data_IF_521869956063
#
_entry.id   IF_521869956063
#
_cell.length_a   1.000
_cell.length_b   1.000
_cell.length_c   1.000
_cell.angle_alpha   90.00
_cell.angle_beta   90.00
_cell.angle_gamma   90.00
#
_symmetry.space_group_name_H-M   'P 1'
#
loop_
_entity.id
_entity.type
_entity.pdbx_description
1 polymer ?
#
# COMPACT_ATOMS: atom_id res chain seq x y z
N UNK A 1 5.84 -18.21 4.80
CA UNK A 1 5.24 -17.45 3.67
C UNK A 1 5.74 -16.56 2.55
N UNK A 2 5.24 -17.51 1.31
CA UNK A 2 5.33 -16.61 0.15
C UNK A 2 5.37 -15.27 0.09
N UNK A 3 6.48 -14.86 -0.44
CA UNK A 3 6.29 -13.31 -0.53
C UNK A 3 4.81 -12.67 -1.32
N UNK A 4 3.98 -12.03 -0.76
CA UNK A 4 2.95 -11.89 -1.01
C UNK A 4 2.37 -10.23 -1.60
N UNK A 5 4.14 -9.74 -2.32
CA UNK A 5 4.23 -8.29 -2.90
C UNK A 5 3.42 -8.18 -3.86
N UNK A 6 3.06 -7.45 -4.18
CA UNK A 6 1.97 -6.69 -5.23
C UNK A 6 3.03 -5.86 -5.82
N UNK A 7 3.17 -6.03 -7.36
CA UNK A 7 3.82 -4.53 -7.76
C UNK A 7 3.28 -4.50 -9.09
N UNK A 8 3.09 -2.71 -9.54
CA UNK A 8 2.11 -2.26 -10.33
C UNK A 8 3.01 -1.38 -11.15
N UNK A 9 2.82 -0.80 -11.95
CA UNK A 9 3.73 0.34 -13.06
C UNK A 9 2.41 1.58 -12.22
N UNK A 10 3.33 2.50 -11.86
CA UNK A 10 2.15 3.96 -11.76
C UNK A 10 1.05 4.04 -12.65
N UNK A 11 1.08 3.39 -13.83
CA UNK A 11 0.20 4.38 -14.95
C UNK A 11 -1.01 3.49 -14.43
N UNK A 12 -0.82 1.86 -14.07
CA UNK A 12 -1.69 0.75 -13.81
C UNK A 12 -2.75 1.27 -12.23
N UNK A 13 -2.08 2.07 -11.36
CA UNK A 13 -2.67 2.29 -10.08
C UNK A 13 -3.44 4.14 -10.52
N UNK A 14 -2.67 4.71 -11.97
CA UNK A 14 -3.41 6.12 -11.89
C UNK A 14 -4.56 5.59 -13.14
N UNK A 15 -4.65 4.28 -13.52
CA UNK A 15 -5.08 3.69 -14.64
C UNK A 15 -7.05 4.47 -13.93
N UNK A 16 -8.08 4.62 -14.90
CA UNK A 16 -9.37 4.13 -14.87
C UNK A 16 -10.20 3.41 -15.16
N UNK A 17 -10.73 2.42 -14.17
CA UNK A 17 -11.49 1.21 -13.90
C UNK A 17 -12.42 0.83 -12.95
N UNK A 18 -13.00 0.36 -13.33
CA UNK A 18 -14.36 -0.42 -12.45
C UNK A 18 -14.09 -1.64 -12.06
N UNK A 19 -13.49 -1.97 -10.81
CA UNK A 19 -13.69 -3.47 -10.72
C UNK A 19 -14.83 -3.94 -9.61
N UNK A 20 -15.34 -5.07 -8.91
CA UNK A 20 -15.76 -5.50 -7.82
C UNK A 20 -14.71 -5.62 -7.32
N UNK A 21 -14.92 -5.82 -5.81
CA UNK A 21 -13.89 -6.52 -5.17
C UNK A 21 -12.80 -7.46 -5.18
N UNK A 22 -13.93 -8.64 -5.84
CA UNK A 22 -13.40 -9.88 -5.54
C UNK A 22 -12.49 -9.74 -7.22
N UNK A 23 -13.05 -9.15 -8.07
CA UNK A 23 -12.35 -9.37 -9.40
C UNK A 23 -10.47 -8.37 -8.79
N UNK A 24 -10.57 -6.80 -8.18
CA UNK A 24 -9.46 -6.76 -7.67
C UNK A 24 -8.60 -7.87 -7.07
N UNK A 25 -9.14 -8.42 -5.85
CA UNK A 25 -8.65 -9.74 -5.33
C UNK A 25 -8.08 -10.02 -6.01
N UNK A 26 -8.48 -10.90 -6.81
CA UNK A 26 -8.32 -11.70 -7.96
C UNK A 26 -6.63 -11.38 -8.73
N UNK A 27 -6.92 -9.76 -9.33
CA UNK A 27 -5.55 -9.46 -10.08
C UNK A 27 -4.53 -9.50 -8.99
N UNK A 28 -5.02 -8.96 -7.60
CA UNK A 28 -3.84 -9.10 -6.75
C UNK A 28 -3.20 -9.83 -6.39
N UNK A 29 -3.75 -11.66 -6.36
CA UNK A 29 -3.45 -12.71 -6.66
C UNK A 29 -2.95 -13.59 -7.19
N UNK A 30 -2.91 -12.67 -8.68
CA UNK A 30 -2.47 -12.55 -10.23
C UNK A 30 -1.07 -12.39 -10.15
N UNK A 31 -0.78 -11.10 -9.53
CA UNK A 31 0.39 -10.28 -9.56
C UNK A 31 1.09 -10.93 -9.17
N UNK A 32 0.59 -11.55 -7.37
CA UNK A 32 1.44 -12.14 -6.66
C UNK A 32 2.03 -13.29 -6.99
N UNK A 33 1.54 -14.46 -7.55
CA UNK A 33 1.65 -15.60 -8.31
C UNK A 33 2.83 -15.22 -8.99
N UNK A 34 1.93 -14.35 -10.28
CA UNK A 34 3.27 -13.93 -11.41
C UNK A 34 4.82 -13.83 -10.95
N UNK A 35 5.01 -12.69 -9.84
CA UNK A 35 6.17 -12.50 -9.63
C UNK A 35 6.98 -13.69 -8.12
N UNK A 36 6.18 -14.31 -7.93
CA UNK A 36 6.43 -14.99 -7.60
C UNK A 36 6.94 -16.98 -8.27
N UNK A 37 6.29 -16.97 -9.24
CA UNK A 37 6.72 -18.20 -10.14
C UNK A 37 7.38 -18.26 -11.49
N UNK A 38 6.93 -16.41 -11.94
CA UNK A 38 7.61 -16.50 -13.05
C UNK A 38 8.95 -15.26 -12.74
N UNK A 39 10.46 -15.42 -13.67
CA UNK A 39 11.30 -13.86 -13.53
C UNK A 39 10.83 -13.35 -14.39
N UNK A 40 10.35 -13.76 -15.58
CA UNK A 40 9.59 -12.72 -16.89
C UNK A 40 7.90 -13.43 -16.91
N UNK A 41 6.94 -12.47 -16.84
CA UNK A 41 5.39 -12.48 -17.20
C UNK A 41 5.42 -12.40 -18.71
N UNK A 42 4.90 -13.27 -19.44
CA UNK A 42 4.67 -12.84 -20.70
C UNK A 42 2.97 -12.85 -20.99
N UNK A 43 2.45 -12.49 -22.22
CA UNK A 43 0.81 -12.53 -22.56
C UNK A 43 0.64 -14.17 -22.67
N UNK A 44 1.18 -15.14 -22.98
CA UNK A 44 1.21 -16.28 -23.50
C UNK A 44 0.79 -17.22 -22.06
N UNK A 45 1.50 -16.38 -20.69
CA UNK A 45 1.52 -17.30 -19.61
C UNK A 45 -0.03 -17.85 -19.13
N UNK A 46 -0.05 -18.72 -18.92
CA UNK A 46 -1.37 -18.94 -18.08
C UNK A 46 -1.07 -18.69 -16.63
N UNK A 47 -1.81 -18.21 -15.80
CA UNK A 47 -1.98 -18.30 -14.72
C UNK A 47 -3.00 -18.87 -14.11
N UNK A 48 -2.95 -19.68 -12.91
CA UNK A 48 -4.17 -20.78 -12.69
C UNK A 48 -4.16 -19.93 -10.90
N UNK A 49 -5.39 -19.92 -10.34
CA UNK A 49 -5.82 -19.92 -8.86
C UNK A 49 -7.20 -20.56 -8.43
N UNK A 50 -6.70 -21.36 -7.36
CA UNK A 50 -7.77 -22.16 -6.98
C UNK A 50 -8.33 -21.24 -6.13
N UNK A 51 -10.03 -21.84 -5.76
CA UNK A 51 -11.07 -21.12 -4.77
C UNK A 51 -10.67 -21.51 -3.15
N UNK A 52 -9.58 -22.64 -3.13
CA UNK A 52 -9.47 -22.90 -1.86
C UNK A 52 -7.68 -21.51 -1.16
N UNK A 53 -7.14 -21.20 -2.07
CA UNK A 53 -6.06 -20.01 -1.87
C UNK A 53 -6.57 -18.74 -1.41
N UNK A 54 -7.86 -18.25 -2.84
CA UNK A 54 -9.02 -17.48 -2.71
C UNK A 54 -9.31 -17.26 -0.89
N UNK A 55 -9.44 -18.48 -0.38
CA UNK A 55 -10.70 -18.76 0.66
C UNK A 55 -9.84 -18.43 1.74
N UNK A 56 -8.78 -18.76 2.02
CA UNK A 56 -7.55 -18.65 2.91
C UNK A 56 -6.92 -17.06 2.69
N UNK A 57 -6.86 -16.74 1.53
CA UNK A 57 -6.37 -15.38 1.61
C UNK A 57 -7.25 -14.13 1.91
N UNK A 58 -8.15 -14.52 1.69
CA UNK A 58 -9.20 -13.29 2.06
C UNK A 58 -10.11 -13.67 3.20
N UNK A 59 -9.70 -14.86 4.05
CA UNK A 59 -11.11 -15.41 5.09
C UNK A 59 -12.42 -15.49 4.57
N UNK A 60 -12.79 -16.16 3.50
CA UNK A 60 -13.90 -16.37 2.66
C UNK A 60 -14.08 -17.94 2.68
N UNK A 61 -15.65 -18.20 3.29
CA UNK A 61 -16.10 -19.40 2.92
C UNK A 61 -15.68 -20.06 1.75
N UNK A 62 -15.30 -21.50 1.78
CA UNK A 62 -15.07 -21.87 0.42
C UNK A 62 -15.96 -22.29 -0.40
N UNK A 63 -17.46 -22.33 -0.54
CA UNK A 63 -18.42 -22.39 -1.43
C UNK A 63 -18.87 -21.14 -1.80
N UNK A 64 -18.67 -19.73 -0.99
CA UNK A 64 -18.92 -18.48 -1.19
C UNK A 64 -17.61 -18.10 -2.35
N UNK A 65 -16.60 -18.58 -2.14
CA UNK A 65 -15.15 -18.36 -2.96
C UNK A 65 -15.20 -19.07 -4.34
N UNK A 66 -15.60 -19.98 -3.97
CA UNK A 66 -15.86 -20.60 -5.54
C UNK A 66 -16.74 -20.20 -6.64
N UNK A 67 -17.88 -19.87 -5.91
CA UNK A 67 -18.93 -19.03 -6.70
C UNK A 67 -18.59 -17.69 -7.28
N UNK A 68 -17.97 -16.99 -6.08
CA UNK A 68 -17.40 -15.21 -6.20
C UNK A 68 -16.27 -15.62 -7.54
N UNK A 69 -15.17 -16.48 -7.44
CA UNK A 69 -14.68 -16.91 -8.44
C UNK A 69 -14.98 -16.96 -9.77
N UNK A 70 -15.91 -17.84 -10.03
CA UNK A 70 -16.51 -18.34 -11.16
C UNK A 70 -17.50 -17.16 -11.84
N UNK A 71 -18.32 -16.41 -10.85
CA UNK A 71 -18.65 -15.26 -11.33
C UNK A 71 -17.99 -14.22 -11.55
N UNK A 72 -16.90 -13.83 -11.06
CA UNK A 72 -15.89 -12.60 -11.17
C UNK A 72 -14.96 -12.91 -12.68
N UNK A 73 -14.81 -13.88 -13.00
CA UNK A 73 -13.86 -14.76 -13.95
C UNK A 73 -15.19 -14.03 -15.33
N UNK A 74 -16.16 -14.10 -15.19
CA UNK A 74 -17.16 -14.13 -16.48
C UNK A 74 -17.01 -12.50 -16.43
N UNK A 75 -17.11 -11.75 -15.56
CA UNK A 75 -17.57 -10.13 -15.16
C UNK A 75 -16.04 -9.58 -15.51
N UNK A 76 -14.98 -10.81 -15.48
CA UNK A 76 -13.45 -9.81 -15.72
C UNK A 76 -12.95 -9.59 -17.22
N UNK A 77 -13.74 -10.45 -17.95
CA UNK A 77 -13.49 -10.97 -19.39
C UNK A 77 -13.58 -9.50 -20.02
N UNK A 78 -14.84 -9.48 -19.65
CA UNK A 78 -15.78 -7.91 -19.97
C UNK A 78 -15.27 -6.50 -19.65
N UNK A 79 -13.97 -6.97 -18.24
CA UNK A 79 -13.78 -5.33 -17.55
C UNK A 79 -12.24 -4.82 -18.76
N UNK A 80 -12.45 -3.65 -19.07
CA UNK A 80 -11.54 -3.02 -19.49
C UNK A 80 -10.96 -1.90 -18.61
N UNK A 81 -9.43 -1.22 -18.29
CA UNK A 81 -9.00 0.27 -18.30
C UNK A 81 -8.54 0.76 -18.89
N UNK A 82 -8.45 2.06 -18.77
CA UNK A 82 -8.16 2.90 -19.52
C UNK A 82 -6.69 3.69 -18.91
N UNK A 83 -5.75 4.38 -19.75
CA UNK A 83 -4.38 4.79 -19.23
C UNK A 83 -4.07 5.71 -20.09
N UNK A 84 -3.00 7.03 -19.54
CA UNK A 84 -3.10 7.69 -20.69
C UNK A 84 -0.92 7.54 -21.29
N UNK A 85 -1.19 7.60 -22.30
CA UNK A 85 0.11 7.09 -23.22
C UNK A 85 0.29 8.61 -23.49
N UNK A 86 1.70 9.11 -23.25
CA UNK A 86 2.43 10.32 -23.65
C UNK A 86 3.10 10.29 -25.37
N UNK A 87 3.16 10.77 -26.20
CA UNK A 87 3.62 10.01 -27.44
C UNK A 87 4.68 11.16 -27.33
N UNK A 88 5.64 11.29 -27.57
CA UNK A 88 7.16 12.03 -27.80
C UNK A 88 7.86 12.11 -28.80
N UNK A 89 7.97 13.22 -29.54
CA UNK A 89 8.84 13.64 -30.38
C UNK A 89 7.96 13.13 -31.98
N UNK A 90 6.74 13.43 -31.63
CA UNK A 90 5.50 13.28 -32.89
C UNK A 90 5.39 11.77 -33.12
N UNK A 91 5.12 10.90 -32.46
CA UNK A 91 4.72 9.69 -31.85
C UNK A 91 6.05 8.76 -32.07
N UNK A 92 7.25 8.99 -32.35
CA UNK A 92 8.60 7.86 -32.52
C UNK A 92 8.80 7.19 -30.91
N UNK A 93 8.15 7.94 -30.02
CA UNK A 93 8.49 7.62 -28.67
C UNK A 93 7.38 7.32 -27.34
N UNK A 94 7.12 6.12 -27.12
CA UNK A 94 5.72 6.69 -25.97
C UNK A 94 6.04 6.20 -24.38
N UNK A 95 5.71 7.07 -23.82
CA UNK A 95 5.76 7.04 -21.96
C UNK A 95 4.53 7.15 -21.31
N UNK A 96 4.36 6.15 -20.45
CA UNK A 96 3.77 6.23 -19.29
C UNK A 96 3.59 7.54 -17.97
N UNK A 97 5.00 7.79 -18.42
CA UNK A 97 5.21 8.69 -16.74
C UNK A 97 4.80 10.09 -17.41
N UNK A 98 3.72 11.21 -17.60
CA UNK A 98 3.59 12.25 -17.49
C UNK A 98 4.86 13.34 -17.63
N UNK A 99 5.50 13.79 -18.69
CA UNK A 99 6.57 14.56 -19.03
C UNK A 99 6.34 16.11 -18.26
N UNK A 100 7.48 16.58 -17.80
CA UNK A 100 7.45 17.83 -16.84
C UNK A 100 6.97 19.17 -17.60
N UNK A 101 7.38 19.07 -18.84
CA UNK A 101 6.73 20.12 -19.95
C UNK A 101 6.30 19.55 -21.12
N UNK A 102 4.82 19.50 -21.18
CA UNK A 102 4.33 19.61 -22.35
C UNK A 102 4.45 20.20 -23.28
N UNK A 103 5.26 19.41 -24.90
CA UNK A 103 5.53 20.56 -25.75
C UNK A 103 4.27 20.70 -26.77
N UNK A 104 4.07 21.55 -27.74
CA UNK A 104 2.29 21.35 -28.08
C UNK A 104 2.24 20.18 -29.56
N UNK A 105 3.39 19.55 -29.44
CA UNK A 105 3.51 18.38 -30.25
C UNK A 105 2.91 16.89 -29.61
N UNK A 106 3.51 17.45 -28.19
CA UNK A 106 3.12 16.23 -27.12
C UNK A 106 1.44 16.10 -26.63
N UNK A 107 0.74 14.50 -27.65
CA UNK A 107 -0.55 14.41 -27.44
C UNK A 107 -0.70 13.35 -26.42
N UNK A 108 -1.59 13.60 -25.23
CA UNK A 108 -2.15 12.85 -24.28
C UNK A 108 -2.99 11.91 -24.61
N UNK A 109 -2.81 10.41 -25.02
CA UNK A 109 -3.69 9.56 -25.89
C UNK A 109 -4.13 8.26 -24.84
N UNK A 110 -5.23 8.75 -24.88
CA UNK A 110 -6.23 7.98 -23.38
C UNK A 110 -6.76 6.29 -24.61
N UNK A 111 -5.82 5.14 -23.87
CA UNK A 111 -5.53 3.99 -24.26
C UNK A 111 -6.54 3.06 -23.65
N UNK A 112 -7.09 2.04 -24.02
CA UNK A 112 -8.42 1.33 -23.17
C UNK A 112 -7.82 -0.30 -23.82
N UNK A 113 -7.74 -0.62 -22.74
CA UNK A 113 -7.18 -2.47 -22.83
C UNK A 113 -7.89 -3.08 -21.93
N UNK A 114 -8.26 -4.66 -22.14
CA UNK A 114 -8.55 -5.69 -21.52
C UNK A 114 -7.69 -6.09 -20.59
N UNK A 115 -8.59 -6.73 -19.44
CA UNK A 115 -7.31 -7.19 -18.13
C UNK A 115 -6.80 -8.72 -18.48
N UNK A 116 -7.94 -9.39 -19.36
CA UNK A 116 -7.62 -10.75 -19.65
C UNK A 116 -8.38 -10.83 -21.09
N UNK A 117 -6.76 -11.85 -21.67
CA UNK A 117 -7.04 -12.44 -23.35
C UNK A 117 -7.71 -13.18 -23.19
N UNK A 118 -7.64 -14.36 -22.72
CA UNK A 118 -8.42 -15.71 -22.43
C UNK A 118 -8.58 -15.86 -20.59
N UNK A 119 -9.66 -16.61 -20.42
CA UNK A 119 -10.24 -16.84 -18.93
C UNK A 119 -11.28 -18.10 -19.23
N UNK A 120 -10.57 -19.03 -18.15
CA UNK A 120 -11.46 -20.09 -18.23
C UNK A 120 -11.61 -21.00 -16.77
N UNK A 121 -12.81 -21.56 -16.48
CA UNK A 121 -12.92 -21.91 -14.89
C UNK A 121 -13.54 -23.69 -15.37
N UNK A 122 -12.54 -24.17 -13.98
CA UNK A 122 -12.58 -25.57 -13.89
C UNK A 122 -13.47 -26.07 -13.11
N UNK A 123 -15.07 -26.24 -12.88
CA UNK A 123 -15.14 -26.51 -12.14
C UNK A 123 -15.45 -28.08 -11.00
N UNK A 124 -14.64 -29.12 -11.59
CA UNK A 124 -14.59 -30.28 -11.16
C UNK A 124 -13.14 -29.86 -10.17
N UNK A 125 -12.30 -29.02 -10.27
CA UNK A 125 -11.30 -28.58 -9.77
C UNK A 125 -11.22 -27.03 -8.56
N UNK A 126 -12.43 -26.37 -8.80
CA UNK A 126 -12.86 -24.94 -8.33
C UNK A 126 -10.94 -24.04 -8.70
N UNK A 127 -10.77 -24.74 -10.00
CA UNK A 127 -9.56 -23.79 -10.90
C UNK A 127 -9.79 -22.57 -11.76
N UNK A 128 -9.48 -21.19 -11.13
CA UNK A 128 -9.60 -20.48 -12.25
C UNK A 128 -8.13 -20.68 -13.02
N UNK A 129 -8.57 -20.06 -14.65
CA UNK A 129 -7.01 -20.05 -15.43
C UNK A 129 -7.37 -18.95 -16.19
N UNK A 130 -6.13 -18.07 -16.04
CA UNK A 130 -6.56 -16.50 -17.00
C UNK A 130 -5.11 -16.32 -17.52
N UNK A 131 -5.09 -15.35 -19.05
CA UNK A 131 -3.93 -15.29 -19.98
C UNK A 131 -3.99 -13.51 -19.30
N UNK A 132 -3.14 -12.56 -18.90
CA UNK A 132 -3.33 -11.26 -18.96
C UNK A 132 -2.88 -10.68 -20.69
N UNK A 133 -3.53 -9.24 -20.88
CA UNK A 133 -3.03 -8.82 -22.43
C UNK A 133 -2.04 -8.37 -22.25
N UNK A 134 -1.36 -8.49 -23.31
CA UNK A 134 0.07 -7.56 -23.13
C UNK A 134 0.36 -6.48 -22.51
N UNK A 135 -0.91 -5.20 -22.47
CA UNK A 135 -1.00 -4.12 -22.26
C UNK A 135 -0.80 -4.29 -20.54
N UNK A 136 -1.81 -5.26 -19.82
CA UNK A 136 -1.40 -5.72 -18.65
C UNK A 136 -0.12 -6.10 -17.75
N UNK A 137 0.61 -7.08 -18.78
CA UNK A 137 1.63 -7.64 -18.79
C UNK A 137 2.97 -6.82 -18.80
N UNK A 138 2.63 -5.49 -19.84
CA UNK A 138 3.54 -4.61 -19.86
C UNK A 138 3.94 -3.66 -18.72
N UNK A 139 2.04 -3.49 -17.97
CA UNK A 139 2.06 -2.28 -16.96
C UNK A 139 2.20 -3.16 -15.65
N UNK A 140 2.48 -4.57 -15.38
CA UNK A 140 3.43 -5.19 -14.29
C UNK A 140 4.34 -5.76 -14.17
N UNK A 141 4.93 -6.48 -15.52
CA UNK A 141 6.12 -6.70 -15.62
C UNK A 141 6.60 -5.94 -15.05
N UNK A 142 8.33 -6.19 -14.10
CA UNK A 142 9.30 -5.91 -13.33
C UNK A 142 10.09 -4.34 -14.22
N UNK A 143 9.21 -3.05 -14.21
CA UNK A 143 9.80 -1.54 -14.33
C UNK A 143 10.53 -1.42 -13.23
N UNK A 144 12.05 -1.48 -13.44
CA UNK A 144 12.70 -1.08 -12.98
C UNK A 144 12.67 0.66 -12.24
N UNK A 145 11.91 1.25 -13.49
CA UNK A 145 11.66 2.60 -12.37
C UNK A 145 10.24 2.88 -12.75
N UNK A 146 9.38 3.51 -11.49
CA UNK A 146 8.47 3.99 -11.80
C UNK A 146 6.83 3.02 -11.71
N UNK A 147 7.32 2.40 -10.54
CA UNK A 147 6.41 0.87 -9.91
C UNK A 147 6.38 1.92 -8.46
N UNK A 148 4.85 0.66 -8.30
CA UNK A 148 4.19 0.91 -6.70
C UNK A 148 4.53 -0.70 -6.19
N UNK A 149 4.95 -1.08 -4.69
CA UNK A 149 4.67 -1.97 -4.29
C UNK A 149 4.06 -1.89 -3.07
N UNK A 150 2.92 -3.10 -2.64
CA UNK A 150 2.75 -3.35 -1.06
C UNK A 150 2.35 -4.77 -0.95
N UNK A 151 2.44 -4.99 -0.07
CA UNK A 151 2.00 -6.71 0.39
C UNK A 151 -0.17 -6.66 0.26
N UNK A 152 -0.39 -7.47 -0.29
CA UNK A 152 -1.80 -7.74 -0.21
C UNK A 152 -2.42 -8.26 0.73
N UNK A 153 -1.54 -8.96 1.91
CA UNK A 153 -2.04 -8.79 3.21
C UNK A 153 -2.69 -7.23 3.63
N UNK A 154 -1.89 -6.32 3.44
CA UNK A 154 -2.66 -4.94 3.98
C UNK A 154 -3.57 -4.42 3.54
N UNK A 155 -4.57 -5.11 2.25
CA UNK A 155 -5.78 -4.92 1.64
C UNK A 155 -6.72 -5.78 1.72
N UNK A 156 -5.99 -6.80 2.65
CA UNK A 156 -7.26 -8.26 2.76
C UNK A 156 -8.41 -7.83 3.24
N UNK A 157 -8.16 -7.05 4.34
CA UNK A 157 -9.46 -6.40 5.54
C UNK A 157 -10.16 -5.85 5.03
N UNK A 158 -10.14 -4.86 3.80
CA UNK A 158 -10.62 -3.67 2.92
C UNK A 158 -11.99 -4.66 2.50
N UNK A 159 -13.35 -4.28 2.66
CA UNK A 159 -14.34 -4.49 2.03
C UNK A 159 -15.37 -3.45 0.90
N UNK A 160 -14.20 -2.28 1.08
CA UNK A 160 -14.89 -1.11 -0.19
C UNK A 160 -13.64 -1.25 -1.32
N UNK A 161 -14.31 -1.59 -2.66
CA UNK A 161 -13.43 -1.18 -3.64
C UNK A 161 -12.90 0.10 -4.08
N UNK A 162 -12.89 1.52 -3.00
CA UNK A 162 -12.64 2.87 -3.41
C UNK A 162 -11.56 2.32 -2.23
N UNK A 163 -11.54 1.77 -0.89
CA UNK A 163 -10.38 1.81 0.25
C UNK A 163 -9.31 1.11 -0.83
N UNK A 164 -9.22 -0.22 -1.52
CA UNK A 164 -8.41 -0.57 -1.80
C UNK A 164 -7.65 0.46 -3.22
N UNK A 165 -8.35 1.22 -3.60
CA UNK A 165 -7.77 2.29 -4.73
C UNK A 165 -6.85 3.30 -3.97
N UNK A 166 -7.82 3.62 -3.03
CA UNK A 166 -7.04 4.63 -2.35
C UNK A 166 -5.94 4.52 -1.64
N UNK A 167 -5.61 2.79 -1.05
CA UNK A 167 -4.57 2.76 -0.76
C UNK A 167 -3.55 2.00 -1.88
N UNK A 168 -3.91 1.99 -2.56
CA UNK A 168 -2.63 1.39 -3.75
C UNK A 168 -2.33 3.14 -4.22
N UNK A 169 -2.95 4.02 -4.45
CA UNK A 169 -2.79 5.70 -4.65
C UNK A 169 -1.55 5.96 -3.62
N UNK A 170 -2.11 5.60 -2.04
CA UNK A 170 -1.59 6.22 -0.79
C UNK A 170 0.21 5.57 -1.43
N UNK A 171 0.30 4.45 -1.81
CA UNK A 171 1.31 3.35 -1.48
C UNK A 171 2.28 4.18 -2.99
N UNK A 172 2.02 4.58 -3.48
CA UNK A 172 2.56 5.13 -5.00
C UNK A 172 3.68 6.16 -4.78
N UNK A 173 2.74 7.14 -3.59
CA UNK A 173 3.33 8.68 -2.80
C UNK A 173 4.20 8.13 -1.43
N UNK A 174 4.09 7.14 -1.07
CA UNK A 174 4.81 6.44 0.22
C UNK A 174 5.95 7.05 0.56
N UNK A 175 6.91 7.47 -0.29
CA UNK A 175 8.08 8.27 0.05
C UNK A 175 7.78 9.36 0.40
N UNK A 176 7.06 10.63 -0.73
CA UNK A 176 6.50 11.69 -0.48
C UNK A 176 5.43 12.11 0.94
N UNK A 177 4.58 11.25 1.55
CA UNK A 177 3.93 11.09 2.64
C UNK A 177 2.29 11.51 2.40
N UNK A 178 2.51 12.37 1.12
CA UNK A 178 0.82 13.00 0.59
C UNK A 178 0.86 12.66 -0.91
N UNK A 179 -0.58 12.88 -1.12
CA UNK A 179 -0.89 13.01 -2.94
C UNK A 179 -0.82 14.24 -2.48
N UNK A 180 -0.42 15.21 -3.92
CA UNK A 180 -0.63 16.24 -3.91
C UNK A 180 -2.09 17.15 -4.56
N UNK A 181 -2.56 17.80 -4.78
CA UNK A 181 -3.96 18.25 -5.41
C UNK A 181 -3.99 17.01 -6.61
N UNK A 182 -5.53 16.59 -6.69
CA UNK A 182 -5.92 15.85 -7.64
C UNK A 182 -7.33 16.65 -7.85
N UNK A 183 -7.40 16.81 -9.09
CA UNK A 183 -8.96 17.37 -9.58
C UNK A 183 -9.88 16.03 -9.95
N UNK A 184 -11.00 16.38 -9.09
CA UNK A 184 -12.34 15.37 -8.98
C UNK A 184 -12.85 14.41 -10.25
N UNK A 185 -12.37 15.06 -10.62
CA UNK A 185 -13.15 13.77 -12.20
C UNK A 185 -11.95 12.77 -12.33
N UNK A 186 -10.47 13.39 -12.26
CA UNK A 186 -9.27 12.63 -12.10
C UNK A 186 -9.20 11.71 -11.07
N UNK A 187 -9.88 12.22 -9.72
CA UNK A 187 -9.78 10.92 -8.35
C UNK A 187 -10.97 9.95 -8.76
N UNK A 188 -11.87 10.40 -9.27
CA UNK A 188 -13.26 9.55 -9.62
C UNK A 188 -12.93 8.49 -10.51
N UNK A 189 -12.35 8.71 -11.22
CA UNK A 189 -11.64 7.84 -12.30
C UNK A 189 -11.04 6.39 -11.70
N UNK A 190 -9.93 6.70 -10.68
CA UNK A 190 -8.57 6.34 -10.40
C UNK A 190 -9.32 5.53 -9.37
N UNK A 191 -10.27 5.69 -8.45
CA UNK A 191 -11.30 5.50 -7.88
C UNK A 191 -11.96 4.33 -8.08
N UNK A 192 -12.10 4.56 -9.57
CA UNK A 192 -12.99 3.53 -9.79
C UNK A 192 -14.89 3.66 -9.73
N UNK A 193 -14.68 5.20 -9.60
CA UNK A 193 -16.33 5.24 -9.69
C UNK A 193 -16.85 5.99 -11.16
N UNK A 194 -17.64 4.93 -11.41
CA UNK A 194 -18.52 5.72 -12.54
C UNK A 194 -19.02 6.50 -13.22
N UNK A 195 -18.48 7.37 -13.98
CA UNK A 195 -18.90 8.86 -14.62
C UNK A 195 -20.52 8.93 -14.29
N UNK A 196 -21.18 8.13 -13.92
CA UNK A 196 -22.69 8.92 -13.51
C UNK A 196 -23.05 8.35 -12.39
N UNK A 197 -22.23 7.99 -11.55
CA UNK A 197 -22.11 6.91 -10.30
C UNK A 197 -22.15 8.56 -8.94
N UNK A 198 -22.96 8.72 -8.06
CA UNK A 198 -22.63 9.62 -6.90
C UNK A 198 -21.84 11.13 -7.77
N UNK A 199 -23.11 11.66 -8.81
CA UNK A 199 -23.16 13.31 -9.10
C UNK A 199 -22.95 14.26 -8.06
N UNK A 200 -24.00 14.00 -7.35
CA UNK A 200 -23.34 15.33 -6.03
C UNK A 200 -22.36 14.94 -5.49
N UNK A 201 -21.76 15.34 -5.16
CA UNK A 201 -20.10 15.84 -4.11
C UNK A 201 -20.64 15.57 -2.88
N UNK A 202 -21.32 15.52 -2.34
CA UNK A 202 -21.77 15.03 -1.16
C UNK A 202 -21.71 13.41 -0.87
N UNK A 203 -22.61 13.04 -1.81
CA UNK A 203 -22.83 11.48 -1.89
C UNK A 203 -21.28 11.14 -2.32
N UNK A 204 -20.62 11.50 -3.15
CA UNK A 204 -18.89 11.35 -3.49
C UNK A 204 -18.13 11.09 -2.18
N UNK A 205 -18.08 11.82 -1.36
CA UNK A 205 -17.56 11.96 -0.40
C UNK A 205 -18.08 10.93 0.43
N UNK A 206 -19.15 11.15 1.01
CA UNK A 206 -19.59 10.26 1.74
C UNK A 206 -19.97 8.60 1.74
N UNK A 207 -19.89 8.70 0.61
CA UNK A 207 -19.98 7.12 0.19
C UNK A 207 -18.29 6.65 -0.60
N UNK A 208 -18.10 7.43 -0.76
CA UNK A 208 -16.55 6.97 -1.75
C UNK A 208 -15.45 7.43 -0.56
N UNK A 209 -15.33 8.62 -0.50
CA UNK A 209 -13.94 9.23 0.15
C UNK A 209 -13.93 8.95 1.38
N UNK A 210 -14.74 8.98 2.46
CA UNK A 210 -15.30 8.78 3.75
C UNK A 210 -14.99 7.42 4.06
N UNK A 211 -15.86 6.04 3.79
CA UNK A 211 -15.59 5.42 3.84
C UNK A 211 -14.44 4.68 3.08
N UNK A 212 -13.75 4.95 1.94
CA UNK A 212 -12.41 4.97 2.18
C UNK A 212 -11.25 4.89 2.97
N UNK A 213 -11.21 6.61 3.47
CA UNK A 213 -10.55 6.83 4.76
C UNK A 213 -10.87 6.51 5.94
N UNK A 214 -11.76 5.99 6.15
CA UNK A 214 -12.17 5.09 7.65
C UNK A 214 -11.36 3.81 7.43
N UNK A 215 -11.91 2.58 6.03
CA UNK A 215 -11.65 1.49 6.12
C UNK A 215 -10.18 1.54 6.05
N UNK A 216 -8.84 2.70 5.17
CA UNK A 216 -7.62 2.74 5.54
C UNK A 216 -7.31 3.19 6.80
N UNK A 217 -7.99 3.73 7.51
CA UNK A 217 -7.30 4.23 9.15
C UNK A 217 -7.81 3.53 9.80
N UNK A 218 -8.98 2.21 9.33
CA UNK A 218 -8.88 1.03 10.70
C UNK A 218 -7.94 -0.49 10.30
N UNK A 219 -8.08 -0.54 8.91
CA UNK A 219 -7.31 -1.60 8.92
C UNK A 219 -5.92 -1.86 8.19
N UNK A 220 -5.46 -0.60 8.45
CA UNK A 220 -4.15 -0.22 7.55
C UNK A 220 -2.86 -0.26 8.26
N UNK A 221 -1.67 0.02 8.13
CA UNK A 221 -0.32 0.14 8.79
C UNK A 221 -0.29 1.83 8.72
N UNK A 222 -1.32 2.60 8.12
CA UNK A 222 -1.00 4.17 7.90
C UNK A 222 -2.35 5.07 8.28
N UNK A 223 -1.97 6.10 8.76
CA UNK A 223 -3.29 7.13 8.97
C UNK A 223 -3.29 8.30 8.26
N UNK A 224 -5.07 8.53 7.34
CA UNK A 224 -5.17 9.14 6.35
C UNK A 224 -5.91 10.30 6.97
N UNK A 225 -6.02 11.66 6.29
CA UNK A 225 -6.69 12.66 6.18
C UNK A 225 -6.76 13.28 4.95
N UNK A 226 -7.89 13.42 4.35
CA UNK A 226 -7.74 14.79 2.98
C UNK A 226 -8.11 16.17 3.11
N UNK A 227 -8.04 16.96 2.36
CA UNK A 227 -8.35 18.24 2.32
C UNK A 227 -9.21 18.60 0.94
N UNK A 228 -10.06 19.27 1.28
CA UNK A 228 -10.93 19.51 -0.24
C UNK A 228 -10.66 21.21 -0.64
N UNK A 229 -10.32 20.80 -1.65
CA UNK A 229 -9.94 22.49 -2.60
C UNK A 229 -10.90 23.20 -3.08
N UNK A 230 -11.65 24.16 -3.13
CA UNK A 230 -12.50 25.31 -3.78
C UNK A 230 -12.07 26.29 -4.81
N UNK A 231 -12.76 26.22 -5.56
CA UNK A 231 -12.74 27.06 -6.38
C UNK A 231 -14.42 28.39 -6.04
N UNK A 232 -13.81 29.41 -5.69
CA UNK A 232 -15.23 29.93 -5.26
C UNK A 232 -16.35 28.90 -4.36
N UNK A 233 -17.75 28.50 -4.71
CA UNK A 233 -18.41 27.41 -4.39
C UNK A 233 -18.09 25.96 -4.42
N UNK A 234 -17.18 26.10 -5.98
CA UNK A 234 -17.34 24.54 -6.49
C UNK A 234 -16.08 23.99 -5.67
N UNK A 235 -16.01 22.53 -5.70
CA UNK A 235 -14.95 21.97 -4.87
C UNK A 235 -14.36 21.44 -6.31
N UNK A 236 -12.75 21.33 -6.53
CA UNK A 236 -12.12 21.40 -8.02
C UNK A 236 -11.37 20.50 -7.66
N UNK A 237 -10.65 19.85 -6.35
CA UNK A 237 -10.41 18.92 -5.97
C UNK A 237 -10.08 18.51 -4.65
N UNK A 238 -9.04 17.54 -4.68
CA UNK A 238 -8.74 16.68 -2.94
C UNK A 238 -6.90 16.90 -2.91
N UNK A 239 -6.76 16.59 -1.76
CA UNK A 239 -5.25 16.27 -1.41
C UNK A 239 -5.48 15.45 -0.09
N UNK A 240 -4.18 14.68 -0.06
CA UNK A 240 -4.39 13.45 1.36
C UNK A 240 -2.63 13.80 1.59
N UNK A 241 -3.04 14.26 2.97
CA UNK A 241 -1.66 13.62 3.84
C UNK A 241 -1.97 12.35 4.72
N UNK A 242 -0.99 11.89 4.96
CA UNK A 242 -0.70 10.01 5.32
C UNK A 242 0.45 9.68 6.26
N UNK A 243 0.77 9.26 7.00
CA UNK A 243 1.71 8.90 8.37
C UNK A 243 1.34 7.65 8.62
N UNK A 244 2.34 6.76 8.60
CA UNK A 244 2.81 5.57 9.36
C UNK A 244 2.09 5.47 11.07
N UNK A 245 1.15 4.89 11.16
CA UNK A 245 1.18 4.42 12.62
C UNK A 245 1.82 3.90 13.39
N UNK A 246 2.72 4.77 14.66
CA UNK A 246 3.58 4.80 15.12
C UNK A 246 3.54 3.33 16.10
N UNK A 247 2.44 2.99 16.30
CA UNK A 247 1.84 1.66 17.16
C UNK A 247 2.62 0.24 16.45
N UNK A 248 2.72 0.29 15.31
CA UNK A 248 2.37 -1.21 14.39
C UNK A 248 4.20 -1.06 14.08
N UNK A 249 4.81 0.17 13.79
CA UNK A 249 6.35 0.15 13.67
C UNK A 249 7.21 -0.11 14.74
N UNK A 250 6.65 0.35 15.70
CA UNK A 250 7.34 -0.25 17.02
C UNK A 250 7.56 -1.81 17.28
N UNK A 251 6.16 -2.39 17.13
CA UNK A 251 5.98 -3.54 17.32
C UNK A 251 6.36 -4.55 16.66
N UNK A 252 6.63 -4.24 14.62
CA UNK A 252 7.29 -4.86 13.82
C UNK A 252 8.77 -4.85 14.04
N UNK A 253 9.67 -3.67 14.82
CA UNK A 253 10.65 -3.61 14.57
C UNK A 253 11.23 -4.98 16.01
N UNK A 254 9.94 -4.18 16.45
CA UNK A 254 10.79 -5.36 18.38
C UNK A 254 10.17 -6.64 17.72
N UNK A 255 9.36 -7.13 17.49
CA UNK A 255 9.30 -8.52 16.92
C UNK A 255 10.10 -9.87 16.08
N UNK A 256 10.77 -8.68 15.09
CA UNK A 256 11.61 -9.71 14.09
C UNK A 256 13.04 -9.71 14.57
N UNK A 257 13.50 -9.19 15.82
CA UNK A 257 14.81 -9.52 16.49
C UNK A 257 14.65 -9.93 17.55
N UNK A 258 15.51 -11.22 17.56
CA UNK A 258 16.00 -12.09 18.98
C UNK A 258 16.33 -11.40 19.80
N UNK A 259 14.95 -10.92 21.04
CA UNK A 259 15.52 -10.02 22.12
C UNK A 259 16.91 -10.37 22.68
N UNK A 260 16.80 -11.78 22.52
CA UNK A 260 18.38 -12.39 23.41
C UNK A 260 19.89 -12.72 21.73
N UNK A 261 19.71 -12.62 21.16
CA UNK A 261 20.92 -12.07 19.67
C UNK A 261 21.63 -11.06 20.32
N UNK A 262 23.32 -11.61 20.23
CA UNK A 262 24.48 -11.11 20.59
C UNK A 262 24.22 -9.71 19.78
N UNK A 263 23.71 -9.52 18.82
CA UNK A 263 23.55 -8.35 18.06
C UNK A 263 22.42 -7.21 18.14
N UNK A 264 21.48 -7.93 19.20
CA UNK A 264 20.53 -6.32 19.53
C UNK A 264 21.31 -5.07 20.14
N UNK A 265 20.83 -4.16 19.21
CA UNK A 265 21.07 -3.28 19.47
C UNK A 265 19.96 -2.06 18.86
N UNK A 266 19.32 -0.69 19.32
CA UNK A 266 18.60 -0.21 18.59
C UNK A 266 19.45 1.34 19.07
N UNK A 267 19.56 1.64 17.63
CA UNK A 267 20.43 3.70 17.54
C UNK A 267 19.49 4.25 18.34
N UNK A 268 19.30 5.09 19.41
CA UNK A 268 18.74 6.21 19.54
C UNK A 268 18.71 7.26 18.82
N UNK A 269 17.95 8.01 18.55
CA UNK A 269 18.33 9.66 18.57
C UNK A 269 19.21 10.85 20.04
N UNK A 270 19.72 11.54 19.71
CA UNK A 270 19.73 12.41 21.32
C UNK A 270 18.88 13.05 21.72
N UNK A 271 17.59 12.91 21.03
CA UNK A 271 16.27 13.91 22.21
C UNK A 271 15.82 12.27 22.69
N UNK A 272 15.45 11.67 21.84
CA UNK A 272 15.41 10.37 22.23
C UNK A 272 16.02 9.77 23.40
N UNK A 273 17.42 9.72 23.53
CA UNK A 273 17.98 9.33 24.67
C UNK A 273 18.49 9.68 25.46
N UNK A 274 17.89 10.73 25.57
CA UNK A 274 17.81 11.89 27.14
C UNK A 274 16.55 12.29 27.39
N UNK A 275 15.47 11.79 26.51
CA UNK A 275 14.55 11.90 26.94
C UNK A 275 14.36 10.53 28.00
N UNK A 276 14.51 9.19 27.66
CA UNK A 276 14.52 8.17 28.04
C UNK A 276 15.58 7.79 29.51
N UNK A 277 16.70 8.69 29.28
CA UNK A 277 17.26 8.66 30.37
C UNK A 277 17.17 9.33 31.44
N UNK A 278 16.23 10.90 30.98
CA UNK A 278 15.60 11.44 32.28
C UNK A 278 14.39 10.83 33.06
N UNK A 279 13.61 9.99 32.16
CA UNK A 279 12.86 8.83 33.07
C UNK A 279 13.29 7.53 33.73
N UNK A 280 14.68 7.61 33.01
CA UNK A 280 15.18 6.25 34.07
C UNK A 280 16.10 6.79 35.34
N UNK A 281 16.67 7.94 35.42
CA UNK A 281 17.10 8.33 36.73
C UNK A 281 16.47 8.19 37.65
N UNK A 282 14.76 8.55 37.68
CA UNK A 282 13.88 8.04 38.80
C UNK A 282 13.43 7.04 38.94
N UNK A 283 13.71 6.03 38.57
CA UNK A 283 13.05 4.69 38.41
C UNK A 283 13.80 3.75 39.63
N UNK A 284 12.97 3.13 40.55
CA UNK A 284 13.67 2.31 41.68
C UNK A 284 14.56 1.63 41.19
N UNK A 285 14.58 0.61 39.84
CA UNK A 285 15.44 -0.44 39.29
C UNK A 285 16.41 0.23 38.59
N UNK A 286 17.10 1.41 38.52
CA UNK A 286 18.28 1.92 38.27
C UNK A 286 18.90 2.61 39.52
N UNK A 287 18.37 2.60 40.25
CA UNK A 287 19.02 2.68 41.99
C UNK A 287 20.43 2.43 42.44
N UNK A 288 20.52 1.10 41.85
CA UNK A 288 22.00 0.26 41.63
C UNK A 288 22.95 0.55 40.90
N UNK A 289 22.45 1.07 39.63
CA UNK A 289 23.70 1.65 38.84
C UNK A 289 23.62 3.56 39.46
N UNK A 290 23.28 4.17 40.46
CA UNK A 290 23.44 5.29 40.47
C UNK A 290 24.99 5.18 41.71
N UNK A 291 25.82 6.23 41.49
CA UNK A 291 27.06 6.44 42.08
C UNK A 291 26.68 7.52 43.45
N UNK A 292 26.75 6.60 44.43
CA UNK A 292 27.23 7.97 45.99
C UNK A 292 25.68 9.09 45.83
N UNK A 293 26.30 10.53 46.18
CA UNK A 293 25.43 11.69 46.38
C UNK A 293 24.82 11.61 44.92
N UNK A 294 24.83 11.70 43.92
CA UNK A 294 24.96 12.51 42.49
C UNK A 294 23.39 12.97 42.31
N UNK A 295 22.96 13.83 41.50
CA UNK A 295 21.95 14.27 41.67
C UNK A 295 21.08 13.26 40.28
N UNK A 296 19.95 13.19 40.11
CA UNK A 296 18.91 12.86 39.27
C UNK A 296 19.37 13.23 37.89
N UNK A 297 19.97 14.69 37.52
CA UNK A 297 20.25 15.14 36.66
C UNK A 297 21.59 14.56 35.76
N UNK A 298 22.67 14.69 36.87
CA UNK A 298 23.97 14.26 36.82
C UNK A 298 23.89 12.30 36.58
N UNK A 299 22.74 12.01 36.99
CA UNK A 299 22.52 10.13 36.90
C UNK A 299 21.94 10.14 35.30
N UNK A 300 20.77 11.06 34.95
CA UNK A 300 20.76 11.20 33.61
C UNK A 300 21.54 11.60 32.21
N UNK A 301 22.15 12.35 32.71
CA UNK A 301 23.25 12.17 31.61
C UNK A 301 24.16 11.04 31.16
N UNK A 302 24.91 10.37 32.29
CA UNK A 302 24.93 9.61 32.43
C UNK A 302 24.57 7.78 31.84
N UNK A 303 23.07 8.13 32.03
CA UNK A 303 22.12 6.87 31.74
C UNK A 303 22.40 7.16 30.05
N UNK A 304 22.28 8.29 29.75
CA UNK A 304 22.21 8.85 28.26
C UNK A 304 23.39 8.29 27.99
N UNK A 305 24.68 8.66 28.15
CA UNK A 305 25.80 8.23 27.63
C UNK A 305 25.89 6.21 27.86
N UNK A 306 25.42 5.78 28.70
CA UNK A 306 25.40 4.37 28.76
C UNK A 306 24.54 3.15 27.26
N UNK A 307 23.52 4.05 27.27
CA UNK A 307 22.63 3.95 25.88
C UNK A 307 23.13 4.23 24.61
N UNK A 308 24.48 4.79 24.57
CA UNK A 308 25.36 4.62 23.26
C UNK A 308 26.30 3.01 23.33
N UNK A 309 26.28 2.45 24.38
CA UNK A 309 27.18 1.39 24.30
C UNK A 309 26.44 0.27 24.25
N UNK A 310 26.39 -0.71 23.14
CA UNK A 310 25.40 -2.14 22.82
C UNK A 310 25.04 -2.89 24.04
N UNK A 311 26.33 -3.36 24.64
CA UNK A 311 26.18 -4.12 25.90
C UNK A 311 25.19 -3.33 27.38
N UNK A 312 25.34 -2.23 27.37
CA UNK A 312 24.74 -1.49 28.23
C UNK A 312 23.43 -1.03 28.18
N UNK A 313 23.41 -0.96 26.55
CA UNK A 313 21.80 -0.86 26.39
C UNK A 313 21.16 -2.08 26.16
N UNK A 314 21.51 -3.11 26.05
CA UNK A 314 21.08 -4.74 26.80
C UNK A 314 20.63 -4.89 27.78
N UNK A 315 21.77 -4.67 28.76
CA UNK A 315 21.33 -4.41 30.64
C UNK A 315 20.51 -3.67 30.24
N UNK A 316 19.92 -2.59 30.33
CA UNK A 316 19.19 -1.28 30.39
C UNK A 316 17.93 -1.39 30.13
N UNK A 317 17.98 -2.19 28.93
CA UNK A 317 16.75 -2.78 27.66
C UNK A 317 15.19 -2.84 28.45
N UNK A 318 15.47 -3.54 29.60
CA UNK A 318 13.89 -3.85 30.83
C UNK A 318 13.83 -2.61 30.98
N UNK A 319 14.47 -1.85 31.32
CA UNK A 319 14.29 -0.57 32.44
C UNK A 319 13.54 0.37 30.99
N UNK A 320 14.14 0.81 29.67
CA UNK A 320 13.82 1.30 28.91
C UNK A 320 12.94 1.17 27.75
N UNK A 321 12.05 -0.27 28.31
CA UNK A 321 10.53 -0.79 27.94
C UNK A 321 9.64 -0.25 28.85
N UNK A 322 10.27 -0.04 29.74
CA UNK A 322 9.36 0.65 31.33
C UNK A 322 8.94 1.81 31.14
N UNK A 323 10.02 2.56 30.65
CA UNK A 323 10.18 3.45 30.50
C UNK A 323 9.40 4.67 29.35
N UNK A 324 8.95 3.55 28.43
CA UNK A 324 7.72 4.11 27.09
C UNK A 324 7.73 4.05 26.05
#
# INVERSE_FOLDING_TARGET
>A
MANDLVVKNNALIDASYTLSLVEQRLIGLALVKANNQHQEITSDTVLTIHAGEYAEQFKVDGSVAYRALKEASERLFLRYFSYTLYGLEFGKEYTFKRPKKLRDCDIPTVMKSRWVQKIGYTESEGLLHFQLTSDVVLLVANSKEYFTSYYLSQTTDFTSTYATRLFELLMKWKNVGHIPFIEIEQLRGQLGVEPKQYKIISNFKLRVLDVAVEQVNQHSDYTIKYEQHKQGRTIIGFSFKFKPKVDKISKKIISKQNRSSPDFFIKLSDPQRHLFANKMSEMPEMSKYSQGTESFQQFAIRIADMLLEPEKFRELYPCLEKAG
#
